data_IF_979662617056
#
_entry.id   IF_979662617056
#
_cell.length_a   1.000
_cell.length_b   1.000
_cell.length_c   1.000
_cell.angle_alpha   90.00
_cell.angle_beta   90.00
_cell.angle_gamma   90.00
#
_symmetry.space_group_name_H-M   'P 1'
#
loop_
_entity.id
_entity.type
_entity.pdbx_description
1 polymer ?
#
# COMPACT_ATOMS: atom_id res chain seq x y z
N UNK A 1 19.25 -14.83 -12.36
CA UNK A 1 18.51 -14.79 -12.20
C UNK A 1 18.58 -14.18 -11.67
N UNK A 2 17.80 -13.50 -11.22
CA UNK A 2 17.53 -12.69 -10.32
C UNK A 2 16.29 -12.80 -9.97
N UNK A 3 16.57 -12.21 -9.56
CA UNK A 3 15.23 -12.70 -8.95
C UNK A 3 14.76 -11.64 -8.13
N UNK A 4 13.75 -11.23 -8.08
CA UNK A 4 13.10 -9.96 -7.07
C UNK A 4 13.02 -10.61 -5.76
N UNK A 5 14.10 -10.14 -5.13
CA UNK A 5 14.40 -10.31 -3.79
C UNK A 5 13.14 -9.75 -2.86
N UNK A 6 11.71 -10.55 -2.19
CA UNK A 6 10.65 -10.16 -1.74
C UNK A 6 11.24 -10.42 0.21
N UNK A 7 10.91 -9.15 0.72
CA UNK A 7 11.03 -9.53 2.19
C UNK A 7 9.96 -9.00 3.26
N UNK A 8 10.07 -9.17 4.19
CA UNK A 8 8.74 -9.37 4.65
C UNK A 8 8.57 -8.17 5.57
N UNK A 9 7.83 -6.99 5.45
CA UNK A 9 7.61 -5.81 5.73
C UNK A 9 6.57 -5.72 6.42
N UNK A 10 6.23 -4.28 7.69
CA UNK A 10 5.36 -4.10 8.78
C UNK A 10 5.04 -3.05 8.32
N UNK A 11 3.27 -3.07 8.07
CA UNK A 11 2.87 -1.54 7.64
C UNK A 11 1.57 -1.53 8.78
N UNK A 12 0.65 -0.54 8.67
CA UNK A 12 -0.21 -0.30 9.54
C UNK A 12 -1.59 -0.50 8.85
N UNK A 13 -2.51 -1.42 8.97
CA UNK A 13 -3.80 -1.33 7.94
C UNK A 13 -4.85 -1.27 9.02
N UNK A 14 -5.83 -0.58 8.94
CA UNK A 14 -7.12 -0.97 9.83
C UNK A 14 -8.02 -2.29 9.10
N UNK A 15 -8.45 -2.87 9.89
CA UNK A 15 -9.14 -4.13 10.14
C UNK A 15 -9.95 -4.61 8.76
N UNK A 16 -10.66 -3.40 8.35
CA UNK A 16 -11.78 -2.92 7.46
C UNK A 16 -10.91 -3.30 5.63
N UNK A 17 -9.74 -2.50 5.96
CA UNK A 17 -8.80 -2.38 4.33
C UNK A 17 -8.39 -3.74 4.49
N UNK A 18 -7.80 -4.46 5.55
CA UNK A 18 -7.37 -5.69 5.37
C UNK A 18 -7.55 -6.73 5.35
N UNK A 19 -9.33 -6.92 5.85
CA UNK A 19 -10.21 -7.93 5.44
C UNK A 19 -10.77 -7.84 3.75
N UNK A 20 -10.62 -6.51 3.53
CA UNK A 20 -11.27 -6.50 1.76
C UNK A 20 -10.10 -6.65 1.01
N UNK A 21 -8.98 -6.27 1.30
CA UNK A 21 -7.48 -6.99 0.57
C UNK A 21 -7.60 -8.41 0.52
N UNK A 22 -7.75 -9.15 1.85
CA UNK A 22 -8.06 -10.66 1.97
C UNK A 22 -9.16 -11.18 0.85
N UNK A 23 -10.19 -10.55 1.08
CA UNK A 23 -11.25 -11.34 -0.06
C UNK A 23 -10.87 -10.73 -1.31
N UNK A 24 -9.90 -9.69 -1.55
CA UNK A 24 -10.20 -9.39 -3.03
C UNK A 24 -9.01 -10.65 -3.35
N UNK A 25 -8.02 -10.04 -2.83
CA UNK A 25 -6.63 -11.28 -3.24
C UNK A 25 -7.19 -12.68 -3.65
N UNK A 26 -8.12 -13.36 -2.47
CA UNK A 26 -9.02 -14.37 -2.96
C UNK A 26 -9.66 -14.45 -4.11
N UNK A 27 -10.25 -13.51 -4.61
CA UNK A 27 -11.00 -13.13 -6.07
C UNK A 27 -10.35 -13.89 -6.65
N UNK A 28 -9.03 -13.21 -6.91
CA UNK A 28 -8.13 -12.72 -7.82
C UNK A 28 -7.24 -14.02 -7.99
N UNK A 29 -7.13 -14.76 -6.89
CA UNK A 29 -6.65 -15.92 -6.90
C UNK A 29 -4.56 -15.55 -6.52
N UNK A 30 -4.60 -14.57 -5.89
CA UNK A 30 -3.31 -14.00 -5.82
C UNK A 30 -3.43 -13.72 -3.77
N UNK A 31 -2.30 -13.66 -3.53
CA UNK A 31 -1.86 -13.40 -1.86
C UNK A 31 -2.04 -11.83 -1.74
N UNK A 32 -2.48 -11.60 -0.50
CA UNK A 32 -2.39 -10.50 -0.14
C UNK A 32 -1.18 -9.46 -0.65
N UNK A 33 -0.41 -10.10 -0.17
CA UNK A 33 0.71 -9.46 -0.45
C UNK A 33 1.11 -8.55 -2.19
N UNK A 34 0.94 -9.85 -3.16
CA UNK A 34 0.77 -9.38 -4.13
C UNK A 34 -0.67 -8.36 -4.77
N UNK A 35 -1.51 -8.25 -4.26
CA UNK A 35 -2.24 -7.12 -4.41
C UNK A 35 -1.60 -5.84 -3.77
N UNK A 36 -1.14 -6.17 -2.65
CA UNK A 36 -0.02 -4.97 -2.16
C UNK A 36 0.97 -4.65 -2.78
N UNK A 37 1.67 -5.17 -3.29
CA UNK A 37 2.67 -5.20 -4.53
C UNK A 37 2.07 -4.32 -5.67
N UNK A 38 1.00 -4.49 -6.08
CA UNK A 38 0.66 -4.20 -7.52
C UNK A 38 0.07 -2.92 -7.38
N UNK A 39 -0.43 -2.31 -6.26
CA UNK A 39 -0.53 -1.00 -6.10
C UNK A 39 0.34 -0.44 -5.53
N UNK A 40 1.39 -0.69 -4.93
CA UNK A 40 2.24 -0.17 -4.14
C UNK A 40 3.24 0.20 -5.75
N UNK A 41 3.61 -0.65 -6.28
CA UNK A 41 4.51 -0.37 -8.15
C UNK A 41 4.21 0.16 -8.55
N UNK A 42 2.53 0.55 -8.62
CA UNK A 42 1.80 1.51 -9.48
C UNK A 42 1.51 2.96 -9.42
N UNK A 43 1.81 2.97 -7.87
CA UNK A 43 2.30 4.21 -7.20
C UNK A 43 3.37 4.94 -7.08
N UNK A 44 4.47 3.85 -7.19
CA UNK A 44 5.72 4.50 -7.45
C UNK A 44 6.09 4.61 -8.77
N UNK A 45 5.66 3.94 -9.50
CA UNK A 45 6.29 4.22 -10.89
C UNK A 45 5.47 5.93 -11.69
N UNK A 46 4.67 6.18 -10.63
CA UNK A 46 3.94 7.78 -11.46
C UNK A 46 4.92 8.43 -11.12
N UNK A 47 5.23 9.78 -12.06
CA UNK A 47 5.47 10.82 -11.60
C UNK A 47 5.22 11.65 -10.64
N UNK A 48 6.61 12.10 -9.98
CA UNK A 48 5.76 12.76 -8.68
C UNK A 48 4.75 13.67 -8.73
N UNK A 49 4.31 14.74 -9.61
CA UNK A 49 3.39 15.91 -9.98
C UNK A 49 2.18 14.71 -10.39
N UNK A 50 2.17 13.28 -10.72
CA UNK A 50 1.10 12.65 -10.83
C UNK A 50 0.64 12.16 -9.90
N UNK A 51 1.80 11.63 -8.71
CA UNK A 51 1.17 11.04 -7.64
C UNK A 51 0.21 11.83 -6.42
N UNK A 52 -1.14 10.90 -5.85
CA UNK A 52 -2.06 11.91 -5.88
C UNK A 52 -1.72 12.46 -3.73
N UNK A 53 -1.94 12.93 -3.64
CA UNK A 53 -1.70 13.42 -2.02
C UNK A 53 -2.46 12.80 -1.12
N UNK A 54 -1.25 12.45 -0.14
CA UNK A 54 -2.04 11.63 0.47
C UNK A 54 -3.08 12.59 1.77
N UNK A 55 -4.37 12.03 2.21
CA UNK A 55 -5.24 12.14 2.22
C UNK A 55 -5.83 11.79 3.93
N UNK A 56 -5.27 10.34 4.21
CA UNK A 56 -5.46 10.18 5.09
C UNK A 56 -4.03 10.40 6.05
N UNK A 57 -4.55 10.40 8.00
CA UNK A 57 -3.61 10.51 8.66
C UNK A 57 -3.29 8.83 9.08
N UNK A 58 -1.81 8.67 9.21
CA UNK A 58 -1.92 7.72 9.36
C UNK A 58 -1.85 6.86 10.97
N UNK A 59 -2.12 6.19 11.13
CA UNK A 59 -1.82 5.45 12.59
C UNK A 59 -2.76 4.26 13.00
N UNK A 60 -4.11 4.70 12.61
CA UNK A 60 -5.21 3.54 12.53
C UNK A 60 -5.14 2.07 11.99
N UNK A 61 -5.54 1.57 12.98
CA UNK A 61 -5.22 -0.34 12.37
C UNK A 61 -4.27 -1.37 13.26
N UNK A 62 -3.58 -2.36 12.61
CA UNK A 62 -2.71 -3.35 13.49
C UNK A 62 -1.57 -3.23 12.26
N UNK A 63 -0.38 -3.83 12.85
CA UNK A 63 0.50 -4.53 12.06
C UNK A 63 0.18 -5.40 11.63
N UNK A 64 0.26 -5.44 9.78
CA UNK A 64 0.16 -6.08 9.23
C UNK A 64 1.43 -6.28 8.62
N UNK A 65 1.65 -8.19 8.29
CA UNK A 65 3.32 -8.13 7.62
C UNK A 65 2.79 -8.56 5.77
N UNK A 66 3.37 -7.58 5.15
CA UNK A 66 3.16 -7.72 3.88
C UNK A 66 4.70 -8.41 3.17
N UNK A 67 4.74 -8.75 2.12
CA UNK A 67 6.31 -9.44 1.48
C UNK A 67 6.09 -8.64 0.15
N UNK A 68 7.05 -7.99 -0.07
CA UNK A 68 7.41 -7.07 -0.90
C UNK A 68 8.67 -6.95 -1.70
N UNK A 69 8.87 -6.96 -3.26
CA UNK A 69 10.14 -6.33 -3.70
C UNK A 69 10.83 -5.59 -3.31
N UNK A 70 12.32 -5.45 -2.92
CA UNK A 70 13.14 -4.87 -2.53
C UNK A 70 13.24 -3.53 -3.31
N UNK A 71 13.43 -3.72 -4.48
CA UNK A 71 12.79 -2.40 -5.28
C UNK A 71 11.81 -1.38 -4.95
N UNK A 72 10.34 -2.28 -4.27
CA UNK A 72 9.25 -1.62 -4.49
C UNK A 72 9.22 -0.45 -2.97
N UNK A 73 10.05 -1.41 -1.89
CA UNK A 73 10.58 -1.21 -0.42
C UNK A 73 11.54 0.14 -0.64
N UNK A 74 12.62 0.08 -1.35
CA UNK A 74 13.30 1.49 -1.59
C UNK A 74 12.68 2.36 -2.72
N UNK A 75 11.82 2.24 -3.19
CA UNK A 75 10.80 3.45 -3.42
C UNK A 75 10.08 3.93 -2.57
N UNK A 76 9.52 3.04 -1.61
CA UNK A 76 8.70 3.59 -0.85
C UNK A 76 9.57 4.61 0.25
N UNK A 77 10.71 3.91 0.29
CA UNK A 77 11.32 4.79 1.67
C UNK A 77 11.57 6.36 1.15
N UNK A 78 12.05 6.02 -0.49
CA UNK A 78 12.39 7.18 -0.80
C UNK A 78 11.03 8.43 -0.90
N UNK A 79 10.29 7.98 -1.16
CA UNK A 79 8.88 8.73 -0.85
C UNK A 79 8.41 9.40 0.39
N UNK A 80 8.79 8.43 1.40
CA UNK A 80 8.97 8.67 2.82
C UNK A 80 9.83 9.73 2.98
N UNK A 81 10.65 9.75 2.89
CA UNK A 81 12.01 10.60 3.37
C UNK A 81 11.93 11.98 2.19
N UNK A 82 11.84 11.81 1.41
CA UNK A 82 12.10 12.53 0.34
C UNK A 82 10.78 13.35 0.23
N UNK A 83 9.52 12.99 0.33
CA UNK A 83 8.05 13.52 -0.11
C UNK A 83 7.19 13.45 1.42
N UNK A 84 7.47 12.96 2.48
CA UNK A 84 7.37 12.73 4.06
C UNK A 84 5.81 12.38 3.73
N UNK A 85 5.71 11.35 2.52
CA UNK A 85 4.66 10.79 3.08
C UNK A 85 5.02 8.98 3.72
N UNK A 86 4.31 8.99 4.65
CA UNK A 86 4.36 7.43 5.35
C UNK A 86 4.00 6.31 4.68
N UNK A 87 4.46 5.89 4.51
CA UNK A 87 3.98 4.11 4.09
C UNK A 87 3.05 3.91 3.33
N UNK A 88 2.78 3.20 5.28
CA UNK A 88 1.44 3.07 5.62
C UNK A 88 0.36 3.75 5.55
N UNK A 89 0.59 4.99 4.71
CA UNK A 89 -0.75 5.72 4.78
C UNK A 89 -1.08 5.74 2.90
N UNK A 90 -0.09 5.27 2.53
CA UNK A 90 0.37 5.32 1.06
C UNK A 90 -0.05 4.30 0.61
N UNK A 91 -0.07 2.68 1.42
CA UNK A 91 -0.73 1.68 1.50
C UNK A 91 -2.05 1.52 1.48
N UNK A 92 -2.56 2.12 2.55
CA UNK A 92 -3.99 2.08 2.69
C UNK A 92 -4.75 3.19 1.62
N UNK A 93 -4.22 4.16 1.31
CA UNK A 93 -5.01 4.78 0.36
C UNK A 93 -5.19 4.43 -0.85
N UNK A 94 -3.76 3.45 -1.94
CA UNK A 94 -4.02 3.09 -2.74
C UNK A 94 -5.01 1.85 -2.92
N UNK A 95 -5.03 1.44 -1.29
CA UNK A 95 -5.64 -0.04 -0.99
C UNK A 95 -7.14 0.32 -1.14
N UNK A 96 -7.13 1.54 -0.83
CA UNK A 96 -9.09 2.17 -0.89
C UNK A 96 -9.31 2.45 -1.89
N UNK A 97 -8.39 2.62 -2.64
CA UNK A 97 -9.08 3.27 -4.06
C UNK A 97 -9.15 1.69 -5.19
N UNK A 98 -8.04 0.91 -4.57
CA UNK A 98 -8.20 -0.36 -5.61
C UNK A 98 -9.46 -1.22 -5.28
N UNK A 99 -9.64 -1.40 -4.16
CA UNK A 99 -11.16 -1.66 -3.66
C UNK A 99 -12.39 -1.00 -3.83
N UNK A 100 -12.29 0.13 -4.21
CA UNK A 100 -13.64 0.70 -3.70
C UNK A 100 -13.92 1.40 -2.78
N UNK A 101 -13.39 1.85 -1.86
CA UNK A 101 -13.33 1.70 -0.28
C UNK A 101 -13.08 3.58 -0.32
N UNK A 102 -13.89 4.14 0.54
CA UNK A 102 -13.65 5.64 0.63
C UNK A 102 -12.30 6.19 0.64
N UNK A 103 -11.54 6.83 0.35
CA UNK A 103 -10.68 7.21 0.79
C UNK A 103 -9.85 8.31 1.72
N UNK A 104 -10.45 9.14 1.35
CA UNK A 104 -11.02 10.25 1.95
C UNK A 104 -11.68 9.93 4.06
N UNK A 105 -10.96 10.33 4.54
CA UNK A 105 -11.26 10.34 6.08
C UNK A 105 -12.78 10.74 6.72
N UNK A 106 -12.91 11.65 5.84
CA UNK A 106 -14.56 12.48 5.92
C UNK A 106 -15.42 11.61 5.56
N UNK A 107 -16.37 11.29 6.96
CA UNK A 107 -17.67 10.62 6.94
C UNK A 107 -18.55 11.65 6.81
N UNK A 108 -19.38 11.48 6.02
CA UNK A 108 -20.26 12.40 5.84
C UNK A 108 -21.88 11.30 6.03
#
# INVERSE_FOLDING_TARGET
MMNSQRSEHKVVLPDEVWSETLIQATLEQKTASEVCDYVLRHYVGLPAEDKPPILLTSGSGQQRSVYLDQEIWIELITCKVRERRPISAILEQQLRAYLGLPVSGVST
#
